data_IF_695294348737
#
_entry.id   IF_695294348737
#
_cell.length_a   1.000
_cell.length_b   1.000
_cell.length_c   1.000
_cell.angle_alpha   90.00
_cell.angle_beta   90.00
_cell.angle_gamma   90.00
#
_symmetry.space_group_name_H-M   'P 1'
#
loop_
_entity.id
_entity.type
_entity.pdbx_description
1 polymer ?
#
# COMPACT_ATOMS: atom_id res chain seq x y z
N UNK A 1 7.26 -2.05 -14.10
CA UNK A 1 5.98 -2.51 -14.12
C UNK A 1 6.09 -0.42 -14.28
N UNK A 2 4.71 -0.45 -15.39
CA UNK A 2 3.92 0.81 -15.78
C UNK A 2 3.13 1.71 -14.87
N UNK A 3 3.73 3.10 -14.91
CA UNK A 3 2.52 3.86 -13.73
C UNK A 3 1.92 4.56 -15.16
N UNK A 4 0.65 4.88 -14.72
CA UNK A 4 -0.60 4.98 -15.29
C UNK A 4 -1.09 6.25 -14.60
N UNK A 5 -1.15 7.49 -14.71
CA UNK A 5 -1.45 8.28 -13.73
C UNK A 5 -3.06 9.14 -14.49
N UNK A 6 -4.26 8.77 -14.21
CA UNK A 6 -5.40 9.34 -14.90
C UNK A 6 -5.83 10.23 -13.92
N UNK A 7 -5.04 11.40 -13.27
CA UNK A 7 -5.61 12.68 -12.41
C UNK A 7 -4.10 13.80 -13.01
N UNK A 8 -4.46 14.84 -12.32
CA UNK A 8 -3.97 16.11 -12.70
C UNK A 8 -3.06 16.26 -11.41
N UNK A 9 -2.83 15.10 -10.27
CA UNK A 9 -2.20 15.27 -9.74
C UNK A 9 -0.64 15.14 -9.33
N UNK A 10 0.62 15.80 -9.15
CA UNK A 10 2.01 15.44 -8.94
C UNK A 10 2.20 14.55 -9.00
N UNK A 11 2.30 12.70 -8.79
CA UNK A 11 2.25 11.64 -8.67
C UNK A 11 3.11 10.66 -9.13
N UNK A 12 4.37 11.21 -9.00
CA UNK A 12 6.22 9.95 -8.60
C UNK A 12 5.80 8.92 -8.04
N UNK A 13 5.69 7.47 -8.73
CA UNK A 13 6.04 6.26 -8.33
C UNK A 13 7.16 5.50 -8.53
N UNK A 14 7.52 6.27 -9.77
CA UNK A 14 8.60 4.99 -10.56
C UNK A 14 9.89 4.80 -9.70
N UNK A 15 10.09 5.87 -8.81
CA UNK A 15 11.66 5.72 -8.34
C UNK A 15 10.61 4.09 -7.54
N UNK A 16 9.73 3.99 -6.76
CA UNK A 16 9.10 2.66 -6.16
C UNK A 16 8.98 1.63 -7.28
N UNK A 17 8.48 1.67 -8.59
CA UNK A 17 8.10 0.89 -9.29
C UNK A 17 9.12 0.18 -10.06
N UNK A 18 10.57 1.32 -10.24
CA UNK A 18 11.44 0.52 -10.66
C UNK A 18 12.66 -0.11 -9.51
N UNK A 19 11.84 -0.56 -8.41
CA UNK A 19 13.24 -0.77 -6.90
C UNK A 19 12.72 -2.41 -7.19
N UNK A 20 14.05 -3.02 -7.50
CA UNK A 20 14.15 -4.86 -7.97
C UNK A 20 13.92 -5.21 -6.49
N UNK A 21 14.25 -4.72 -5.11
CA UNK A 21 14.84 -5.11 -3.98
C UNK A 21 13.64 -4.51 -2.76
N UNK A 22 13.06 -5.35 -1.75
CA UNK A 22 11.91 -4.64 -1.14
C UNK A 22 12.31 -5.11 0.67
N UNK A 23 12.71 -4.32 1.08
CA UNK A 23 12.55 -4.94 2.82
C UNK A 23 11.14 -4.87 3.44
N UNK A 24 11.07 -6.15 3.10
CA UNK A 24 9.56 -6.49 4.39
C UNK A 24 9.49 -7.20 5.36
N UNK A 25 8.72 -6.25 6.17
CA UNK A 25 8.89 -7.10 7.71
C UNK A 25 7.87 -8.12 8.12
N UNK A 26 8.34 -9.61 8.45
CA UNK A 26 7.66 -10.29 8.85
C UNK A 26 8.01 -10.98 9.97
N UNK A 27 6.66 -10.77 10.77
CA UNK A 27 6.32 -11.02 12.06
C UNK A 27 6.70 -9.70 12.90
N UNK A 28 7.21 -10.31 14.12
CA UNK A 28 7.79 -9.40 14.93
C UNK A 28 9.05 -9.14 14.77
N UNK A 29 10.32 -10.00 14.03
CA UNK A 29 11.68 -9.60 14.23
C UNK A 29 12.76 -9.64 13.08
N UNK A 30 11.60 -9.72 11.70
CA UNK A 30 12.59 -10.61 10.83
C UNK A 30 11.83 -9.29 9.37
N UNK A 31 13.39 -8.83 8.53
CA UNK A 31 13.27 -8.09 7.80
C UNK A 31 13.91 -9.46 6.48
N UNK A 32 12.97 -9.70 5.88
CA UNK A 32 13.44 -10.36 4.17
C UNK A 32 13.54 -9.15 3.56
N UNK A 33 14.92 -9.12 2.57
CA UNK A 33 15.12 -8.90 1.05
C UNK A 33 14.47 -9.41 0.17
N UNK A 34 12.93 -9.07 -0.63
CA UNK A 34 12.53 -9.69 -1.85
C UNK A 34 13.25 -9.33 -3.14
N UNK A 35 13.57 -10.31 -3.20
CA UNK A 35 14.05 -10.38 -4.75
C UNK A 35 12.63 -10.59 -5.76
N UNK A 36 12.67 -10.42 -6.55
CA UNK A 36 11.04 -10.05 -7.81
C UNK A 36 11.78 -11.43 -7.96
N UNK A 37 10.94 -12.43 -8.09
CA UNK A 37 11.20 -13.71 -9.29
C UNK A 37 10.68 -13.68 -10.56
N UNK A 38 9.98 -12.66 -10.37
CA UNK A 38 9.37 -12.57 -11.99
C UNK A 38 9.90 -11.07 -12.10
N UNK A 39 9.66 -10.58 -13.47
CA UNK A 39 10.14 -9.19 -13.86
C UNK A 39 8.36 -8.96 -13.87
N UNK A 40 8.27 -7.83 -12.84
CA UNK A 40 7.15 -7.45 -13.10
C UNK A 40 6.50 -5.80 -14.61
N UNK A 41 7.29 -6.72 -15.45
CA UNK A 41 7.35 -4.92 -16.72
C UNK A 41 5.97 -5.35 -17.14
N UNK A 42 4.63 -6.10 -17.39
CA UNK A 42 3.89 -6.30 -17.92
C UNK A 42 2.76 -5.71 -16.91
N UNK A 43 3.45 -5.13 -15.30
CA UNK A 43 2.29 -4.67 -14.59
C UNK A 43 2.33 -3.22 -14.71
N UNK A 44 0.81 -2.89 -14.14
CA UNK A 44 0.44 -1.28 -14.26
C UNK A 44 0.52 -0.68 -13.13
N UNK A 45 0.55 0.25 -12.53
CA UNK A 45 0.06 1.08 -11.68
C UNK A 45 -1.00 1.98 -12.19
N UNK A 46 -2.48 2.10 -11.67
CA UNK A 46 -3.20 3.09 -12.83
C UNK A 46 -3.68 3.75 -11.33
N UNK A 47 -3.55 5.04 -11.50
CA UNK A 47 -4.10 6.04 -10.39
C UNK A 47 -5.03 6.70 -11.42
N UNK A 48 -6.58 6.33 -10.73
CA UNK A 48 -7.47 7.86 -10.78
C UNK A 48 -8.17 8.53 -9.46
N UNK A 49 -9.22 8.79 -9.96
CA UNK A 49 -10.12 10.06 -9.18
C UNK A 49 -11.12 9.38 -8.55
N UNK A 50 -11.29 9.13 -7.27
CA UNK A 50 -12.08 8.52 -6.69
C UNK A 50 -13.33 9.37 -6.13
N UNK A 51 -14.61 8.70 -6.47
CA UNK A 51 -15.76 9.67 -6.28
C UNK A 51 -16.46 9.18 -4.58
N UNK A 52 -16.75 10.14 -4.28
CA UNK A 52 -17.82 9.59 -3.01
C UNK A 52 -16.93 10.63 -1.33
N UNK A 53 -17.47 9.75 -0.59
CA UNK A 53 -16.67 10.31 0.77
C UNK A 53 -15.58 10.49 1.41
N UNK A 54 -15.25 8.57 0.88
CA UNK A 54 -13.60 8.30 1.77
C UNK A 54 -12.34 8.86 0.55
N UNK A 55 -11.62 8.77 1.36
CA UNK A 55 -10.15 9.86 1.17
C UNK A 55 -9.45 9.21 0.12
N UNK A 56 -9.32 7.55 -0.43
CA UNK A 56 -8.79 7.07 -1.26
C UNK A 56 -9.03 5.71 -1.00
N UNK A 57 -8.54 4.82 -1.78
CA UNK A 57 -8.80 3.67 -1.74
C UNK A 57 -7.49 2.69 -2.41
N UNK A 58 -6.84 1.53 -2.15
CA UNK A 58 -6.24 0.51 -3.24
C UNK A 58 -6.77 -0.61 -3.29
N UNK A 59 -6.81 -1.32 -4.20
CA UNK A 59 -6.83 -2.36 -4.75
C UNK A 59 -5.63 -3.02 -5.71
N UNK A 60 -4.82 -4.20 -5.30
CA UNK A 60 -4.41 -5.22 -6.11
C UNK A 60 -5.18 -6.07 -6.84
N UNK A 61 -4.74 -6.35 -8.31
CA UNK A 61 -5.65 -7.15 -8.98
C UNK A 61 -4.72 -7.95 -10.18
N UNK A 62 -4.39 -9.28 -9.28
CA UNK A 62 -3.25 -10.28 -10.35
C UNK A 62 -3.69 -10.54 -11.27
N UNK A 63 -5.09 -11.01 -11.54
CA UNK A 63 -5.76 -11.17 -13.29
C UNK A 63 -5.76 -10.42 -14.00
N UNK A 64 -5.74 -9.20 -13.90
CA UNK A 64 -5.43 -7.81 -14.82
C UNK A 64 -4.06 -7.63 -14.28
N UNK A 65 -3.19 -8.16 -13.94
CA UNK A 65 -1.63 -7.78 -13.53
C UNK A 65 -1.44 -6.21 -13.28
N UNK A 66 -2.06 -5.68 -12.39
CA UNK A 66 -2.66 -4.13 -11.91
C UNK A 66 -2.80 -3.97 -10.61
N UNK A 67 -2.34 -2.79 -9.99
CA UNK A 67 -2.45 -2.15 -8.78
C UNK A 67 -3.19 -1.03 -9.26
N UNK A 68 -4.55 -0.63 -8.62
CA UNK A 68 -5.45 0.33 -8.72
C UNK A 68 -5.35 1.52 -7.71
N UNK A 69 -5.36 2.62 -7.97
CA UNK A 69 -4.64 3.78 -6.71
C UNK A 69 -5.95 4.45 -6.83
N UNK A 70 -6.93 5.21 -5.99
CA UNK A 70 -7.41 6.05 -6.11
C UNK A 70 -7.88 7.04 -4.80
N UNK A 71 -7.55 8.33 -5.59
CA UNK A 71 -7.12 9.21 -4.79
C UNK A 71 -8.73 10.63 -4.79
N UNK A 72 -8.96 10.94 -3.47
CA UNK A 72 -10.41 11.73 -3.90
C UNK A 72 -9.95 13.06 -4.35
N UNK A 73 -10.50 13.94 -4.93
CA UNK A 73 -9.99 15.01 -5.19
C UNK A 73 -10.52 16.09 -4.24
N UNK A 74 -11.05 15.99 -3.16
CA UNK A 74 -11.54 16.62 -2.54
C UNK A 74 -10.97 16.73 -0.99
N UNK A 75 -9.75 16.00 -0.84
CA UNK A 75 -8.72 15.91 -0.35
C UNK A 75 -7.94 17.04 -0.02
N UNK A 76 -8.04 17.48 1.33
CA UNK A 76 -7.23 19.08 1.89
C UNK A 76 -5.95 18.03 2.74
N UNK A 77 -5.17 18.64 2.68
CA UNK A 77 -3.21 18.60 2.54
C UNK A 77 -2.87 19.14 3.59
N UNK A 78 -2.57 19.17 4.59
CA UNK A 78 -2.32 17.92 4.95
C UNK A 78 -3.69 16.85 5.59
N UNK A 79 -3.23 15.75 5.00
CA UNK A 79 -4.41 14.41 4.99
C UNK A 79 -4.00 13.63 6.46
N UNK A 80 -5.18 13.78 7.72
CA UNK A 80 -4.65 13.18 8.84
C UNK A 80 -5.47 10.94 8.46
N UNK A 81 -4.79 9.99 8.75
CA UNK A 81 -5.50 9.02 8.90
C UNK A 81 -4.84 7.71 10.01
N UNK A 82 -5.97 6.88 10.64
CA UNK A 82 -5.84 5.60 11.29
C UNK A 82 -5.61 4.60 10.50
N UNK A 83 -4.20 4.07 10.92
CA UNK A 83 -4.26 2.86 10.01
C UNK A 83 -3.96 1.43 11.16
N UNK A 84 -4.82 0.39 11.11
CA UNK A 84 -4.68 -0.74 11.50
C UNK A 84 -3.29 -1.45 11.78
N UNK A 85 -2.57 -1.60 12.41
CA UNK A 85 -1.00 -2.12 12.41
C UNK A 85 -0.97 -3.54 13.40
N UNK A 86 -1.76 -3.56 13.93
CA UNK A 86 -2.13 -4.68 14.66
C UNK A 86 -3.54 -5.32 15.50
N UNK A 87 -3.30 -6.13 16.53
CA UNK A 87 -4.09 -6.29 17.29
C UNK A 87 -3.91 -6.97 18.81
N UNK A 88 -4.19 -6.56 19.71
CA UNK A 88 -4.14 -6.77 20.85
C UNK A 88 -5.37 -7.40 21.45
N UNK A 89 -4.93 -8.25 22.60
CA UNK A 89 -6.00 -8.98 23.17
C UNK A 89 -6.48 -8.33 24.22
N UNK A 90 -8.42 -8.28 24.29
CA UNK A 90 -8.44 -7.26 25.71
C UNK A 90 -9.23 -7.88 26.57
N UNK A 91 -9.81 -9.10 26.07
CA UNK A 91 -10.61 -10.18 26.79
C UNK A 91 -9.98 -11.62 26.39
N UNK A 92 -10.88 -12.57 27.03
CA UNK A 92 -10.04 -13.87 26.45
C UNK A 92 -10.68 -14.35 24.84
N UNK A 93 -11.74 -13.72 24.17
CA UNK A 93 -11.95 -13.49 23.50
C UNK A 93 -12.28 -12.58 22.26
N UNK A 94 -11.89 -11.38 22.74
CA UNK A 94 -12.10 -10.27 22.32
C UNK A 94 -10.33 -9.32 22.02
N UNK A 95 -10.54 -8.95 20.63
CA UNK A 95 -9.54 -8.59 19.98
C UNK A 95 -9.61 -7.08 19.89
N UNK A 96 -8.95 -5.65 20.10
CA UNK A 96 -8.88 -4.86 19.41
C UNK A 96 -7.64 -4.42 18.46
N UNK A 97 -8.21 -3.52 17.79
CA UNK A 97 -6.63 -2.98 16.52
C UNK A 97 -6.39 -2.04 17.22
N UNK A 98 -4.82 -2.45 17.19
CA UNK A 98 -4.16 -1.15 17.46
C UNK A 98 -3.93 -0.31 16.22
N UNK A 99 -3.53 1.21 16.14
CA UNK A 99 -3.96 1.85 15.24
C UNK A 99 -2.82 2.82 15.34
N UNK A 100 -1.79 2.84 14.12
CA UNK A 100 -1.23 4.41 14.23
C UNK A 100 -1.63 5.25 13.31
N UNK A 101 -1.39 6.44 13.34
CA UNK A 101 -1.89 7.73 12.98
C UNK A 101 -0.80 8.42 12.09
N UNK A 102 -1.06 8.32 10.91
CA UNK A 102 -0.16 9.19 10.00
C UNK A 102 -0.90 10.64 9.43
N UNK A 103 -0.01 11.31 8.89
CA UNK A 103 -0.28 12.23 8.19
C UNK A 103 0.38 12.19 7.18
N UNK A 104 -0.21 13.00 5.85
CA UNK A 104 0.04 12.92 4.65
C UNK A 104 0.34 14.18 4.25
N UNK A 105 1.18 15.21 3.88
CA UNK A 105 1.38 16.49 3.63
C UNK A 105 1.15 16.65 1.92
N UNK A 106 0.55 15.62 1.02
CA UNK A 106 0.62 15.56 -0.41
C UNK A 106 -0.12 14.87 -0.43
N UNK A 107 -0.83 14.95 -2.23
CA UNK A 107 -1.48 13.38 -3.16
C UNK A 107 -0.48 12.74 -2.81
N UNK A 108 1.04 12.85 -3.22
CA UNK A 108 1.93 11.85 -3.76
C UNK A 108 2.42 10.86 -2.63
N UNK A 109 2.36 11.85 -1.30
CA UNK A 109 3.00 10.72 -0.15
C UNK A 109 2.25 9.86 -0.20
N UNK A 110 0.34 10.22 -0.13
CA UNK A 110 -0.61 9.18 0.11
C UNK A 110 -0.93 8.35 -1.19
N UNK A 111 -0.29 8.51 -2.56
CA UNK A 111 -0.44 7.88 -3.40
C UNK A 111 0.82 6.53 -2.91
N UNK A 112 1.92 6.96 -2.65
CA UNK A 112 3.16 6.36 -2.72
C UNK A 112 2.71 5.07 -1.40
N UNK A 113 2.15 5.73 -0.14
CA UNK A 113 1.38 4.78 1.01
C UNK A 113 0.24 3.50 0.32
N UNK A 114 -0.72 4.23 -0.53
CA UNK A 114 -1.23 3.33 -1.05
C UNK A 114 -0.47 2.48 -1.63
N UNK A 115 -0.10 2.64 -2.78
CA UNK A 115 1.15 1.90 -3.45
C UNK A 115 1.78 0.92 -2.93
N UNK A 116 2.51 1.17 -1.97
CA UNK A 116 2.97 0.02 -0.66
C UNK A 116 2.45 -0.64 -0.52
N UNK A 117 1.10 -0.24 0.55
CA UNK A 117 -0.28 -1.21 1.06
C UNK A 117 -0.63 -2.22 -0.15
N UNK A 118 -0.81 -1.62 -1.24
CA UNK A 118 -0.98 -2.81 -2.51
C UNK A 118 -0.05 -3.90 -2.74
N UNK A 119 0.82 -2.99 -3.05
CA UNK A 119 2.26 -4.00 -3.60
C UNK A 119 2.67 -5.18 -2.66
N UNK A 120 2.64 -4.47 -1.03
CA UNK A 120 2.33 -5.75 -0.24
C UNK A 120 1.77 -7.35 -0.33
N UNK A 121 0.59 -7.14 -1.01
CA UNK A 121 -0.66 -8.12 -1.15
C UNK A 121 -0.08 -8.19 -2.34
N UNK A 122 0.78 -7.59 -3.21
CA UNK A 122 1.19 -8.01 -4.44
C UNK A 122 2.35 -9.51 -4.21
N UNK A 123 3.42 -9.08 -3.42
CA UNK A 123 4.35 -9.68 -2.84
C UNK A 123 3.47 -11.40 -2.42
N UNK A 124 2.81 -11.23 -1.43
CA UNK A 124 2.07 -12.24 -1.56
C UNK A 124 1.78 -13.09 -2.05
N UNK A 125 1.06 -12.82 -2.78
CA UNK A 125 0.40 -13.10 -4.38
C UNK A 125 1.62 -13.87 -4.62
N UNK A 126 2.57 -13.25 -5.35
CA UNK A 126 3.89 -13.78 -6.42
C UNK A 126 4.25 -14.61 -4.78
N UNK A 127 4.29 -15.13 -3.73
CA UNK A 127 4.91 -16.20 -3.21
C UNK A 127 3.50 -17.45 -3.28
N UNK A 128 2.64 -17.06 -3.80
CA UNK A 128 1.70 -18.26 -3.88
C UNK A 128 0.86 -18.05 -2.33
N UNK A 129 0.78 -17.53 -1.45
CA UNK A 129 -0.15 -16.85 -0.05
C UNK A 129 -1.35 -15.70 -0.66
N UNK A 130 -2.40 -16.14 0.02
CA UNK A 130 -3.56 -15.55 0.06
C UNK A 130 -3.55 -13.80 -0.49
N UNK A 131 -3.60 -13.27 -1.01
CA UNK A 131 -4.11 -12.00 -1.13
C UNK A 131 -4.94 -10.91 -0.05
N UNK A 132 -5.19 -11.21 0.78
CA UNK A 132 -6.30 -10.86 1.98
C UNK A 132 -5.22 -11.48 3.28
N UNK A 133 -4.10 -11.58 3.34
CA UNK A 133 -3.18 -12.54 4.44
C UNK A 133 -3.00 -11.54 5.87
N UNK A 134 -3.10 -10.32 5.38
CA UNK A 134 -3.20 -9.41 6.56
C UNK A 134 -3.37 -8.05 6.29
N UNK A 135 -4.56 -7.54 6.16
CA UNK A 135 -4.28 -5.92 6.38
C UNK A 135 -3.34 -4.82 6.89
N UNK A 136 -2.96 -5.69 8.14
CA UNK A 136 -2.04 -5.08 9.04
C UNK A 136 -0.98 -5.09 9.23
N UNK A 137 -0.64 -6.09 8.26
CA UNK A 137 0.57 -6.48 7.87
C UNK A 137 1.01 -5.13 6.03
N UNK A 138 0.00 -5.29 5.31
CA UNK A 138 0.22 -4.39 4.37
C UNK A 138 0.68 -2.81 4.79
N UNK A 139 -0.52 -2.55 5.88
CA UNK A 139 -0.33 -1.47 6.71
C UNK A 139 1.00 -1.30 7.21
N UNK A 140 1.72 -1.65 8.08
CA UNK A 140 2.88 -1.70 8.54
C UNK A 140 4.03 -1.73 7.36
N UNK A 141 3.96 -2.46 6.77
CA UNK A 141 5.29 -2.49 5.09
C UNK A 141 4.98 -0.89 4.70
N UNK A 142 3.81 -0.31 4.35
CA UNK A 142 3.84 0.65 3.83
C UNK A 142 4.40 1.76 4.47
N UNK A 143 3.81 1.84 6.03
CA UNK A 143 4.23 2.72 6.92
C UNK A 143 5.86 2.81 7.32
N UNK A 144 7.04 1.75 7.19
CA UNK A 144 8.17 1.65 7.27
C UNK A 144 8.55 2.36 6.01
N UNK A 145 8.02 1.96 4.69
CA UNK A 145 8.45 2.45 3.51
C UNK A 145 8.01 3.96 2.62
N UNK A 146 7.41 4.49 3.09
CA UNK A 146 6.12 5.35 2.29
C UNK A 146 7.04 6.66 2.68
N UNK A 147 8.09 7.33 3.80
CA UNK A 147 8.63 8.78 3.61
C UNK A 147 10.16 8.43 2.95
N UNK A 148 10.42 7.16 2.51
CA UNK A 148 11.67 6.84 1.79
C UNK A 148 11.84 7.30 -0.10
#
# INVERSE_FOLDING_TARGET
MQVINKTNLPIFLNDLTNKQEWKVEYGKDFKLPIKLAQPLDDWKVIIRWKNGKHPFGGRCLPSKKQIEITINPKNTYPLTQKWAVGTEQVYPYAYRYIYQTTTFNSPNELARFIFLHEFSHLLDYLRGLNLHFKQTKANRFALANWKR
#
